data_IF_539573335270
#
_entry.id   IF_539573335270
#
_cell.length_a   1.000
_cell.length_b   1.000
_cell.length_c   1.000
_cell.angle_alpha   90.00
_cell.angle_beta   90.00
_cell.angle_gamma   90.00
#
_symmetry.space_group_name_H-M   'P 1'
#
loop_
_entity.id
_entity.type
_entity.pdbx_description
1 polymer ?
#
# COMPACT_ATOMS: atom_id res chain seq x y z
N UNK A 1 20.65 13.90 33.08
CA UNK A 1 19.63 13.89 32.71
C UNK A 1 19.52 14.60 31.29
N UNK A 2 19.87 14.39 30.19
CA UNK A 2 19.31 14.68 28.58
C UNK A 2 18.21 14.92 28.90
N UNK A 3 17.99 16.46 28.89
CA UNK A 3 16.55 16.63 28.66
C UNK A 3 16.25 16.60 27.08
N UNK A 4 15.32 15.46 26.66
CA UNK A 4 14.46 14.80 25.62
C UNK A 4 14.21 16.55 24.86
N UNK A 5 14.35 16.44 23.82
CA UNK A 5 13.05 17.49 22.41
C UNK A 5 11.71 17.84 23.07
N UNK A 6 11.04 18.87 22.61
CA UNK A 6 9.81 19.14 23.37
C UNK A 6 8.69 17.89 22.18
N UNK A 7 7.44 17.57 22.30
CA UNK A 7 6.92 16.98 21.51
C UNK A 7 6.45 18.18 20.00
N UNK A 8 6.30 18.91 20.25
CA UNK A 8 6.08 19.98 19.13
C UNK A 8 7.36 20.30 18.44
N UNK A 9 8.86 19.70 18.97
CA UNK A 9 10.17 20.38 18.14
C UNK A 9 10.10 19.14 17.02
N UNK A 10 9.47 17.69 17.81
CA UNK A 10 9.84 16.32 17.02
C UNK A 10 9.25 16.55 15.53
N UNK A 11 7.45 16.78 16.11
CA UNK A 11 6.37 17.15 15.20
C UNK A 11 7.32 17.52 13.44
N UNK A 12 7.55 19.19 14.31
CA UNK A 12 8.40 20.29 13.26
C UNK A 12 9.24 19.61 12.67
N UNK A 13 10.52 18.72 12.90
CA UNK A 13 11.45 18.39 11.94
C UNK A 13 11.26 17.31 11.80
N UNK A 14 9.91 16.45 11.86
CA UNK A 14 9.38 15.19 10.95
C UNK A 14 8.47 15.55 9.69
N UNK A 15 7.78 16.93 10.11
CA UNK A 15 7.48 17.35 9.17
C UNK A 15 8.47 17.74 7.78
N UNK A 16 9.17 18.27 8.53
CA UNK A 16 10.37 19.36 7.36
C UNK A 16 10.86 17.89 7.03
N UNK A 17 11.44 16.74 7.17
CA UNK A 17 12.18 15.79 7.00
C UNK A 17 11.15 15.17 5.54
N UNK A 18 10.15 14.80 6.07
CA UNK A 18 8.99 14.37 5.04
C UNK A 18 8.64 14.72 3.95
N UNK A 19 8.36 16.70 4.31
CA UNK A 19 8.42 17.45 2.97
C UNK A 19 9.57 17.63 1.89
N UNK A 20 10.65 17.51 2.78
CA UNK A 20 12.33 17.13 2.05
C UNK A 20 12.22 16.39 1.46
N UNK A 21 11.82 14.61 2.15
CA UNK A 21 11.88 13.73 1.04
C UNK A 21 11.16 13.54 -0.28
N UNK A 22 9.62 14.12 0.17
CA UNK A 22 8.09 13.65 -1.07
C UNK A 22 8.27 14.93 -1.86
N UNK A 23 8.77 16.10 -1.58
CA UNK A 23 8.18 17.34 -2.33
C UNK A 23 8.51 17.32 -3.89
N UNK A 24 9.86 17.07 -4.42
CA UNK A 24 10.00 16.35 -5.51
C UNK A 24 9.68 15.89 -6.78
N UNK A 25 8.73 14.50 -5.41
CA UNK A 25 7.48 13.42 -6.37
C UNK A 25 6.62 13.78 -6.35
N UNK A 26 6.21 14.91 -5.47
CA UNK A 26 4.99 15.57 -5.28
C UNK A 26 4.39 15.52 -7.16
N UNK A 27 3.49 14.95 -7.17
CA UNK A 27 2.42 15.52 -8.46
C UNK A 27 2.85 14.49 -9.09
N UNK A 28 3.60 13.10 -8.69
CA UNK A 28 4.57 12.26 -10.45
C UNK A 28 3.35 11.13 -10.43
N UNK A 29 2.41 11.21 -11.41
CA UNK A 29 1.38 9.94 -11.79
C UNK A 29 2.34 8.95 -11.99
N UNK A 30 3.66 8.53 -12.20
CA UNK A 30 4.12 7.25 -12.11
C UNK A 30 4.67 6.55 -11.21
N UNK A 31 4.81 7.42 -9.89
CA UNK A 31 5.25 6.86 -9.02
C UNK A 31 5.11 4.95 -8.88
N UNK A 32 4.13 4.60 -8.45
CA UNK A 32 3.63 2.70 -8.87
C UNK A 32 2.33 2.72 -9.20
N UNK A 33 2.34 1.62 -10.00
CA UNK A 33 1.16 1.08 -11.15
C UNK A 33 -0.08 0.61 -9.80
N UNK A 34 -0.16 0.43 -8.51
CA UNK A 34 -0.50 0.31 -7.97
C UNK A 34 -1.65 1.40 -7.67
N UNK A 35 -1.17 2.60 -7.18
CA UNK A 35 -1.50 4.00 -6.45
C UNK A 35 -2.28 4.56 -8.38
N UNK A 36 -1.62 4.08 -8.96
CA UNK A 36 -2.66 4.55 -10.33
C UNK A 36 -3.67 3.99 -10.57
N UNK A 37 -4.05 2.88 -10.14
CA UNK A 37 -4.90 1.93 -10.62
C UNK A 37 -5.83 2.88 -9.23
N UNK A 38 -5.63 2.40 -8.17
CA UNK A 38 -6.32 3.02 -6.95
C UNK A 38 -6.80 4.27 -7.22
N UNK A 39 -6.40 4.99 -7.61
CA UNK A 39 -6.86 6.96 -8.37
C UNK A 39 -8.07 6.50 -9.48
N UNK A 40 -7.59 5.95 -10.99
CA UNK A 40 -8.71 5.31 -11.33
C UNK A 40 -9.87 4.78 -11.00
N UNK A 41 -9.76 4.00 -10.16
CA UNK A 41 -11.00 3.60 -9.32
C UNK A 41 -11.69 4.65 -8.53
N UNK A 42 -10.96 5.78 -7.95
CA UNK A 42 -11.51 6.43 -7.27
C UNK A 42 -12.26 7.21 -7.95
N UNK A 43 -11.59 7.90 -9.43
CA UNK A 43 -12.15 8.64 -10.09
C UNK A 43 -13.79 8.22 -11.50
N UNK A 44 -13.52 6.45 -11.16
CA UNK A 44 -14.95 5.95 -11.89
C UNK A 44 -15.91 6.00 -10.67
N UNK A 45 -15.78 6.12 -9.59
CA UNK A 45 -16.34 5.83 -8.53
C UNK A 45 -17.61 7.54 -8.44
N UNK A 46 -16.54 8.64 -8.50
CA UNK A 46 -17.25 9.45 -9.13
C UNK A 46 -18.29 9.74 -9.87
N UNK A 47 -17.80 8.97 -11.03
CA UNK A 47 -18.88 9.17 -12.12
C UNK A 47 -19.94 7.67 -12.22
N UNK A 48 -19.83 7.33 -11.41
CA UNK A 48 -21.08 6.19 -10.63
C UNK A 48 -20.96 4.75 -10.97
N UNK A 49 -19.11 4.45 -11.63
CA UNK A 49 -19.08 3.23 -11.41
C UNK A 49 -18.75 2.31 -9.93
N UNK A 50 -19.21 0.69 -9.96
CA UNK A 50 -19.39 0.41 -8.75
C UNK A 50 -18.03 -0.52 -8.62
N UNK A 51 -17.00 -0.42 -7.59
CA UNK A 51 -15.73 -1.20 -7.94
C UNK A 51 -16.54 -2.75 -7.44
N UNK A 52 -15.59 -3.45 -8.38
CA UNK A 52 -15.90 -4.95 -8.34
C UNK A 52 -16.70 -5.65 -9.36
N UNK A 53 -17.69 -4.62 -9.76
CA UNK A 53 -18.62 -4.26 -10.93
C UNK A 53 -17.92 -4.22 -12.21
N UNK A 54 -18.11 -3.01 -12.13
CA UNK A 54 -17.60 -2.07 -13.69
C UNK A 54 -16.33 -1.77 -13.62
N UNK A 55 -15.70 -1.60 -12.67
CA UNK A 55 -14.20 -2.15 -12.16
C UNK A 55 -13.65 -2.49 -11.24
N UNK A 56 -12.61 -3.84 -11.56
CA UNK A 56 -12.44 -4.91 -11.20
C UNK A 56 -10.87 -4.78 -10.21
N UNK A 57 -10.42 -4.79 -8.72
CA UNK A 57 -9.91 -5.12 -8.18
C UNK A 57 -9.92 -5.88 -7.10
N UNK A 58 -8.96 -6.75 -6.34
CA UNK A 58 -9.11 -7.34 -5.17
C UNK A 58 -8.66 -6.59 -3.78
N UNK A 59 -9.04 -5.47 -3.84
CA UNK A 59 -8.10 -4.29 -3.03
C UNK A 59 -10.18 -4.14 -1.98
N UNK A 60 -10.20 -4.03 -0.37
CA UNK A 60 -11.00 -3.74 -0.21
C UNK A 60 -11.45 -2.52 -0.57
N UNK A 61 -13.41 -1.93 -0.23
CA UNK A 61 -13.55 -0.62 -0.73
C UNK A 61 -13.06 0.55 0.00
N UNK A 62 -12.72 0.50 1.35
CA UNK A 62 -11.96 1.76 2.14
C UNK A 62 -11.05 1.96 1.43
N UNK A 63 -9.63 1.37 0.72
CA UNK A 63 -8.78 2.08 -0.42
C UNK A 63 -9.69 3.08 -1.03
N UNK A 64 -10.39 1.93 -2.28
CA UNK A 64 -10.54 3.23 -3.26
C UNK A 64 -11.94 4.67 -2.61
N UNK A 65 -12.45 4.03 -1.24
CA UNK A 65 -13.63 5.46 -0.87
C UNK A 65 -12.31 6.08 -0.08
N UNK A 66 -10.86 6.25 0.09
CA UNK A 66 -9.76 7.08 0.16
C UNK A 66 -9.49 7.55 -0.60
N UNK A 67 -9.24 6.98 -1.94
CA UNK A 67 -8.65 7.46 -3.01
C UNK A 67 -10.40 8.31 -3.80
N UNK A 68 -11.14 8.40 -3.95
CA UNK A 68 -11.96 8.79 -4.05
C UNK A 68 -12.47 10.40 -3.21
N UNK A 69 -12.05 10.17 -1.67
CA UNK A 69 -12.39 11.40 -1.04
C UNK A 69 -11.00 12.18 -1.21
N UNK A 70 -10.25 11.86 -1.61
CA UNK A 70 -8.81 12.78 -1.77
C UNK A 70 -9.41 13.38 -3.35
N UNK A 71 -9.94 13.01 -4.06
CA UNK A 71 -10.46 14.27 -5.34
C UNK A 71 -11.38 15.00 -5.08
N UNK A 72 -11.84 15.03 -3.86
CA UNK A 72 -12.92 16.29 -3.33
C UNK A 72 -12.48 17.56 -3.22
N UNK A 73 -10.93 17.61 -3.03
CA UNK A 73 -9.97 18.34 -2.55
C UNK A 73 -9.60 19.50 -3.88
N UNK A 74 -9.65 20.62 -3.58
CA UNK A 74 -9.52 21.81 -4.96
C UNK A 74 -7.79 21.64 -5.49
N UNK A 75 -7.44 20.61 -6.00
CA UNK A 75 -6.18 20.49 -6.03
C UNK A 75 -5.91 19.39 -7.15
N UNK A 76 -4.91 19.04 -8.25
CA UNK A 76 -4.57 17.99 -9.03
C UNK A 76 -5.02 16.83 -8.11
N UNK A 77 -5.64 15.54 -8.40
CA UNK A 77 -5.85 14.60 -7.71
C UNK A 77 -4.34 13.28 -7.68
N UNK A 78 -3.65 13.97 -8.30
CA UNK A 78 -1.98 13.12 -7.94
C UNK A 78 -1.93 13.95 -6.79
N UNK A 79 -1.39 14.90 -6.91
CA UNK A 79 -0.84 15.98 -5.84
C UNK A 79 -2.01 15.53 -4.50
N UNK A 80 -3.08 15.42 -4.83
CA UNK A 80 -4.47 15.59 -3.55
C UNK A 80 -3.50 14.00 -2.82
N UNK A 81 -4.02 12.81 -3.21
CA UNK A 81 -3.28 11.75 -2.59
C UNK A 81 -2.04 11.27 -1.97
N UNK A 82 -1.21 11.98 -2.74
CA UNK A 82 0.40 12.27 -2.73
C UNK A 82 0.10 13.22 -1.24
N UNK A 83 -0.60 14.21 -1.25
CA UNK A 83 -0.34 15.29 0.19
C UNK A 83 -0.95 14.21 1.57
N UNK A 84 -2.02 13.42 1.24
CA UNK A 84 -3.04 12.78 2.08
C UNK A 84 -2.08 11.31 2.95
N UNK A 85 -1.22 10.77 1.77
CA UNK A 85 0.15 9.99 2.27
C UNK A 85 0.72 10.40 3.20
N UNK A 86 1.69 11.87 2.87
CA UNK A 86 2.82 12.68 2.99
C UNK A 86 2.02 12.38 4.51
N UNK A 87 0.77 13.44 5.01
CA UNK A 87 0.16 13.81 6.15
C UNK A 87 0.02 12.18 6.88
N UNK A 88 -0.15 11.20 6.31
CA UNK A 88 -0.49 10.07 7.45
C UNK A 88 1.20 9.41 7.54
N UNK A 89 2.20 9.39 6.44
CA UNK A 89 3.19 9.25 7.24
C UNK A 89 4.09 9.94 7.85
N UNK A 90 4.01 10.95 7.93
CA UNK A 90 4.32 12.11 9.24
C UNK A 90 3.36 11.90 10.75
N UNK A 91 2.15 11.53 10.18
CA UNK A 91 1.37 10.92 11.34
C UNK A 91 1.48 9.80 12.16
N UNK A 92 2.36 9.25 10.96
CA UNK A 92 3.07 7.24 12.07
C UNK A 92 4.07 7.49 12.48
N UNK A 93 5.32 8.42 11.96
CA UNK A 93 6.36 8.82 12.48
C UNK A 93 6.03 9.67 13.91
N UNK A 94 5.32 10.22 13.73
CA UNK A 94 4.77 11.20 15.44
C UNK A 94 4.24 9.58 16.26
N UNK A 95 3.42 9.02 16.13
CA UNK A 95 3.12 7.75 17.12
C UNK A 95 4.56 6.46 16.95
N UNK A 96 4.79 6.50 16.55
CA UNK A 96 6.05 5.59 16.77
C UNK A 96 7.69 6.45 17.58
N UNK A 97 7.32 7.76 16.80
CA UNK A 97 8.09 8.75 18.10
C UNK A 97 7.54 8.64 19.75
N UNK A 98 6.28 8.83 19.35
CA UNK A 98 5.37 8.90 21.00
C UNK A 98 5.85 7.75 21.66
N UNK A 99 5.28 6.08 20.77
CA UNK A 99 5.66 5.22 21.45
C UNK A 99 6.96 4.97 22.33
N UNK A 100 7.82 4.83 21.41
CA UNK A 100 9.29 5.22 21.79
C UNK A 100 9.60 5.97 23.17
N UNK A 101 8.79 7.05 23.49
CA UNK A 101 9.10 7.96 24.55
C UNK A 101 8.38 7.25 25.78
N UNK A 102 7.56 6.79 25.28
CA UNK A 102 6.77 5.99 26.54
C UNK A 102 7.57 5.07 26.87
N UNK A 103 7.92 3.97 25.97
CA UNK A 103 8.64 2.87 26.55
C UNK A 103 10.24 3.56 27.34
N UNK A 104 10.16 4.60 27.55
CA UNK A 104 11.57 5.48 28.21
C UNK A 104 12.46 6.27 27.77
N UNK A 105 12.75 5.89 26.24
CA UNK A 105 13.65 5.61 25.37
C UNK A 105 13.96 7.53 24.59
N UNK A 106 13.49 7.95 25.38
CA UNK A 106 13.12 9.47 24.57
C UNK A 106 14.15 10.56 23.94
N UNK A 107 15.17 9.87 24.11
CA UNK A 107 16.58 10.20 22.84
C UNK A 107 16.94 10.09 21.90
N UNK A 108 15.61 8.41 21.52
CA UNK A 108 15.52 7.76 20.51
C UNK A 108 14.13 7.77 19.43
N UNK A 109 13.18 9.00 20.56
CA UNK A 109 12.32 9.73 19.71
C UNK A 109 11.76 9.84 18.63
N UNK A 110 12.62 10.89 18.53
CA UNK A 110 13.22 12.00 16.83
C UNK A 110 13.60 10.90 15.82
N UNK A 111 14.93 9.98 16.14
CA UNK A 111 15.90 8.88 15.33
C UNK A 111 14.95 7.73 15.11
N UNK A 112 14.07 7.58 15.68
CA UNK A 112 12.91 6.29 15.21
C UNK A 112 12.17 6.82 14.08
N UNK A 113 11.42 8.08 14.48
CA UNK A 113 10.34 8.30 13.26
C UNK A 113 11.09 8.79 12.17
N UNK A 114 12.49 9.87 12.03
CA UNK A 114 13.57 9.89 11.01
C UNK A 114 13.78 8.32 9.76
N UNK A 115 13.97 7.12 11.22
CA UNK A 115 13.91 5.91 10.24
C UNK A 115 12.79 5.21 9.59
N UNK A 116 11.70 5.61 10.29
CA UNK A 116 10.38 5.41 9.41
C UNK A 116 10.29 6.17 8.30
N UNK A 117 10.70 7.60 8.49
CA UNK A 117 10.51 8.08 6.89
C UNK A 117 10.93 7.75 6.22
N UNK A 118 12.59 7.43 6.41
CA UNK A 118 13.50 7.37 5.16
C UNK A 118 13.67 5.81 4.58
N UNK A 119 13.15 5.26 5.49
CA UNK A 119 13.02 3.68 5.27
C UNK A 119 11.60 3.50 4.03
N UNK A 120 10.56 4.22 4.89
CA UNK A 120 8.99 4.25 3.78
C UNK A 120 9.70 4.77 2.10
N UNK A 121 10.52 5.65 1.97
CA UNK A 121 11.19 6.46 0.52
C UNK A 121 11.70 5.59 -0.03
N UNK A 122 12.45 4.62 0.69
CA UNK A 122 13.26 3.21 0.52
C UNK A 122 12.85 1.87 -0.25
N UNK A 123 11.62 1.89 0.10
CA UNK A 123 10.79 0.03 -0.04
C UNK A 123 9.74 0.29 -0.36
N UNK A 124 9.68 1.57 -1.57
CA UNK A 124 8.20 1.71 -2.04
C UNK A 124 6.98 2.39 -1.66
N UNK A 125 6.88 3.59 -0.57
CA UNK A 125 6.56 4.23 0.03
C UNK A 125 6.26 5.72 -0.09
N UNK A 126 7.15 6.12 -1.45
CA UNK A 126 7.38 7.26 -1.87
C UNK A 126 5.83 8.54 -2.06
N UNK A 127 5.17 7.62 -2.53
CA UNK A 127 3.64 7.76 -2.76
C UNK A 127 2.65 7.46 -1.95
N UNK A 128 1.56 6.90 -2.55
CA UNK A 128 0.02 6.51 -1.59
C UNK A 128 0.05 5.22 -1.44
N UNK A 129 0.98 4.14 -1.65
CA UNK A 129 0.58 2.78 -1.75
C UNK A 129 -0.13 2.47 -0.10
N UNK A 130 -1.07 1.42 -0.35
CA UNK A 130 -2.39 1.05 0.96
C UNK A 130 -1.40 0.55 1.86
N UNK A 131 -0.22 0.73 2.46
CA UNK A 131 0.36 0.26 3.64
C UNK A 131 0.68 2.10 4.20
N UNK A 132 1.42 3.03 3.46
CA UNK A 132 1.39 4.80 4.01
C UNK A 132 -0.11 4.71 4.27
N UNK A 133 -0.67 4.41 4.07
CA UNK A 133 -2.57 5.10 5.25
C UNK A 133 -2.25 3.86 6.11
N UNK A 134 -2.41 2.92 6.12
CA UNK A 134 -2.75 1.52 7.40
C UNK A 134 -1.76 1.57 8.27
N UNK A 135 -0.26 1.70 8.30
CA UNK A 135 0.70 2.05 9.12
C UNK A 135 0.24 3.21 10.02
N UNK A 136 -0.80 4.08 9.69
CA UNK A 136 -1.21 5.70 10.89
C UNK A 136 -2.34 4.84 11.56
N UNK A 137 -3.22 3.65 11.24
CA UNK A 137 -4.39 3.24 11.70
C UNK A 137 -3.63 2.01 12.54
N UNK A 138 -2.66 0.95 11.67
CA UNK A 138 -2.02 0.43 13.21
C UNK A 138 -1.10 0.80 14.05
N UNK A 139 -0.30 1.72 13.78
CA UNK A 139 0.11 2.56 15.11
C UNK A 139 -0.67 3.05 15.85
N UNK A 140 -1.62 3.82 15.51
CA UNK A 140 -2.61 4.58 16.18
C UNK A 140 -3.39 3.43 17.54
N UNK A 141 -3.59 2.07 16.86
CA UNK A 141 -4.13 1.28 17.43
C UNK A 141 -2.85 0.50 18.31
N UNK A 142 -2.21 0.01 17.51
CA UNK A 142 -0.52 0.03 18.65
C UNK A 142 -0.72 1.23 20.15
N UNK A 143 -0.84 2.40 19.97
CA UNK A 143 -0.77 3.27 20.90
C UNK A 143 -2.12 2.99 21.80
N UNK A 144 -3.15 2.97 21.64
CA UNK A 144 -4.09 2.84 22.16
C UNK A 144 -4.47 1.35 22.69
N UNK A 145 -3.59 0.65 22.41
CA UNK A 145 -3.41 -0.81 23.01
C UNK A 145 -2.48 -0.65 24.39
N UNK A 146 -1.49 -0.24 23.91
CA UNK A 146 -0.49 0.21 25.14
C UNK A 146 -1.10 0.66 26.00
N UNK A 147 -2.10 1.94 26.06
CA UNK A 147 -2.48 2.82 27.11
C UNK A 147 -3.64 1.74 27.86
N UNK A 148 -4.43 0.77 27.06
CA UNK A 148 -4.99 0.29 27.75
C UNK A 148 -4.25 -0.53 28.64
N UNK A 149 -2.99 -1.22 28.30
CA UNK A 149 -2.24 -2.15 29.10
C UNK A 149 -2.10 -1.16 30.31
N UNK A 150 -0.72 -0.19 30.14
CA UNK A 150 0.12 0.63 30.92
C UNK A 150 -0.62 1.50 31.96
N UNK A 151 -1.55 2.24 31.26
CA UNK A 151 -2.17 3.68 31.97
C UNK A 151 -3.77 3.04 32.13
N UNK A 152 -4.05 1.41 31.90
CA UNK A 152 -5.48 1.11 32.26
C UNK A 152 -6.66 1.74 31.66
N UNK A 153 -6.84 2.09 30.46
CA UNK A 153 -7.74 3.25 29.85
C UNK A 153 -8.41 2.19 29.14
N UNK A 154 -9.57 2.65 29.04
CA UNK A 154 -11.11 1.96 28.37
C UNK A 154 -10.83 2.15 26.69
N UNK A 155 -9.63 2.02 26.15
CA UNK A 155 -9.31 2.42 24.28
C UNK A 155 -8.86 1.04 23.54
N UNK A 156 -9.45 -0.11 23.95
CA UNK A 156 -8.97 -1.15 23.58
C UNK A 156 -9.85 -1.57 22.34
N UNK A 157 -11.55 -1.15 22.28
CA UNK A 157 -12.77 -1.47 21.19
C UNK A 157 -12.03 -0.34 20.58
N UNK A 158 -11.72 1.10 20.55
CA UNK A 158 -11.63 1.95 19.46
C UNK A 158 -10.03 1.41 18.69
N UNK A 159 -9.32 1.06 19.32
CA UNK A 159 -7.91 0.39 18.67
C UNK A 159 -8.48 -0.79 17.86
N UNK A 160 -9.22 -1.49 18.06
CA UNK A 160 -9.80 -2.82 17.09
C UNK A 160 -10.90 -1.98 16.23
N UNK A 161 -11.53 -0.82 16.58
CA UNK A 161 -12.17 -0.10 15.39
C UNK A 161 -10.97 0.34 14.47
N UNK A 162 -9.93 1.00 14.78
CA UNK A 162 -8.99 1.10 13.78
C UNK A 162 -8.38 0.02 13.33
N UNK A 163 -7.91 -1.19 13.82
CA UNK A 163 -7.76 -2.51 13.04
C UNK A 163 -8.95 -2.45 11.86
N UNK A 164 -9.75 -3.07 12.10
CA UNK A 164 -10.99 -2.58 10.92
C UNK A 164 -11.05 -1.64 10.44
N UNK A 165 -10.63 -0.77 10.07
CA UNK A 165 -10.43 0.79 9.57
C UNK A 165 -9.11 0.25 8.58
N UNK A 166 -8.15 -0.71 8.88
CA UNK A 166 -7.15 -0.92 8.51
C UNK A 166 -7.60 -2.37 7.45
N UNK A 167 -7.93 -3.06 7.91
CA UNK A 167 -8.84 -3.99 7.20
C UNK A 167 -9.04 -3.97 5.85
N UNK A 168 -9.91 -2.65 6.09
CA UNK A 168 -10.65 -2.01 4.47
C UNK A 168 -9.82 -1.26 3.69
N UNK A 169 -8.21 -1.38 3.85
CA UNK A 169 -7.50 -0.59 3.31
C UNK A 169 -6.24 -2.13 2.66
N UNK A 170 -6.74 -2.79 3.69
CA UNK A 170 -5.41 -4.46 3.02
C UNK A 170 -5.47 -4.93 4.16
N UNK A 171 -6.15 -6.32 3.52
CA UNK A 171 -6.61 -7.81 4.55
C UNK A 171 -5.90 -7.91 5.36
N UNK A 172 -4.02 -8.04 4.61
CA UNK A 172 -2.95 -8.41 5.56
C UNK A 172 -2.75 -8.06 7.33
N UNK A 173 -3.16 -6.77 7.44
CA UNK A 173 -3.39 -6.24 8.88
C UNK A 173 -3.87 -7.31 9.77
N UNK A 174 -4.79 -8.20 9.26
CA UNK A 174 -5.07 -9.82 10.17
C UNK A 174 -3.97 -9.55 11.28
N UNK A 175 -3.22 -9.89 10.50
CA UNK A 175 -1.90 -10.57 11.60
C UNK A 175 -1.44 -9.19 12.90
N UNK A 176 -1.24 -8.43 12.12
CA UNK A 176 -1.03 -7.51 13.51
C UNK A 176 -2.41 -7.05 14.52
N UNK A 177 -3.77 -6.87 13.79
CA UNK A 177 -4.96 -6.53 13.99
C UNK A 177 -5.07 -8.27 15.54
N UNK A 178 -4.70 -9.23 14.59
CA UNK A 178 -4.93 -10.78 16.16
C UNK A 178 -3.75 -10.19 16.90
N UNK A 179 -2.70 -9.79 16.89
CA UNK A 179 -1.66 -9.98 17.88
C UNK A 179 -1.92 -8.31 19.05
N UNK A 180 -2.63 -7.12 18.39
CA UNK A 180 -3.35 -6.40 19.11
C UNK A 180 -4.74 -7.00 19.80
N UNK A 181 -5.38 -7.69 19.43
CA UNK A 181 -6.64 -8.54 20.24
C UNK A 181 -6.30 -9.44 21.41
N UNK A 182 -5.48 -9.78 20.74
CA UNK A 182 -4.85 -11.13 21.80
C UNK A 182 -3.71 -10.60 23.25
N UNK A 183 -3.17 -8.93 22.79
CA UNK A 183 -2.70 -8.34 23.79
C UNK A 183 -3.50 -8.04 24.59
N UNK A 184 -4.62 -7.49 24.30
CA UNK A 184 -6.09 -6.68 25.61
C UNK A 184 -6.08 -8.21 25.75
N UNK A 185 -6.58 -9.56 25.31
CA UNK A 185 -7.37 -10.10 25.98
C UNK A 185 -6.55 -10.87 26.99
N UNK A 186 -5.07 -10.67 27.03
CA UNK A 186 -3.95 -11.42 28.00
C UNK A 186 -4.19 -10.05 29.46
N UNK A 187 -4.07 -9.16 28.75
CA UNK A 187 -4.17 -7.81 30.24
C UNK A 187 -5.93 -7.82 30.49
N UNK A 188 -6.29 -8.36 29.79
CA UNK A 188 -7.96 -8.43 30.56
C UNK A 188 -8.15 -9.84 31.41
N UNK A 189 -7.44 -10.63 31.08
CA UNK A 189 -7.53 -11.99 31.55
C UNK A 189 -6.18 -12.06 33.57
N UNK A 190 -5.30 -11.16 32.90
CA UNK A 190 -4.42 -10.41 34.07
C UNK A 190 -5.40 -9.69 34.63
N UNK A 191 -6.52 -8.97 35.05
CA UNK A 191 -6.90 -8.06 36.01
C UNK A 191 -7.80 -8.38 35.87
N UNK A 192 -8.74 -9.29 35.63
CA UNK A 192 -10.04 -9.67 36.33
C UNK A 192 -9.75 -11.67 36.34
N UNK A 193 -8.76 -12.28 36.03
CA UNK A 193 -9.00 -14.16 36.56
C UNK A 193 -10.47 -14.12 35.65
N UNK A 194 -11.09 -13.67 35.20
CA UNK A 194 -12.64 -13.97 34.55
C UNK A 194 -12.17 -14.58 33.35
N UNK A 195 -12.33 -15.77 33.24
CA UNK A 195 -13.01 -16.31 31.54
C UNK A 195 -14.29 -15.46 30.89
N UNK A 196 -15.31 -15.56 31.46
CA UNK A 196 -16.59 -14.44 30.97
C UNK A 196 -16.30 -13.32 30.93
N UNK A 197 -15.27 -12.54 31.64
CA UNK A 197 -15.09 -11.20 31.32
C UNK A 197 -14.36 -11.00 30.05
N UNK A 198 -13.14 -12.22 29.92
CA UNK A 198 -12.73 -12.22 28.64
C UNK A 198 -13.30 -12.94 27.35
N UNK A 199 -14.28 -13.52 27.20
CA UNK A 199 -14.88 -13.91 26.30
C UNK A 199 -16.00 -12.49 25.58
N UNK A 200 -17.07 -11.46 26.65
CA UNK A 200 -17.29 -11.05 26.47
C UNK A 200 -16.38 -9.87 25.94
N UNK A 201 -14.95 -9.23 26.64
CA UNK A 201 -14.43 -8.38 25.78
C UNK A 201 -13.76 -8.69 24.34
N UNK A 202 -13.49 -10.18 24.06
CA UNK A 202 -13.53 -10.85 23.01
C UNK A 202 -14.49 -10.66 21.71
N UNK A 203 -15.65 -10.52 22.15
CA UNK A 203 -17.07 -10.58 21.52
C UNK A 203 -16.90 -9.02 21.36
N UNK A 204 -16.76 -8.36 22.43
CA UNK A 204 -16.67 -6.50 21.76
C UNK A 204 -15.82 -6.34 20.87
N UNK A 205 -14.18 -6.89 21.00
CA UNK A 205 -13.09 -6.44 20.05
C UNK A 205 -13.57 -7.13 18.67
N UNK A 206 -13.28 -8.06 18.24
CA UNK A 206 -13.92 -8.80 17.22
C UNK A 206 -15.36 -8.46 16.65
N UNK A 207 -16.37 -7.58 17.07
CA UNK A 207 -17.63 -6.95 16.38
C UNK A 207 -16.82 -5.38 16.41
N UNK A 208 -16.03 -4.86 17.09
CA UNK A 208 -15.37 -3.50 16.78
C UNK A 208 -14.58 -3.63 15.35
N UNK A 209 -13.69 -4.52 15.43
CA UNK A 209 -12.61 -4.50 14.26
C UNK A 209 -13.62 -5.25 12.99
N UNK A 210 -14.25 -6.17 13.30
CA UNK A 210 -15.44 -6.59 11.66
C UNK A 210 -16.69 -5.66 11.47
N UNK A 211 -16.85 -4.72 12.37
CA UNK A 211 -17.90 -3.79 11.79
C UNK A 211 -17.78 -3.52 10.35
N UNK A 212 -16.40 -2.41 9.92
CA UNK A 212 -16.25 -2.20 8.95
C UNK A 212 -16.37 -2.65 7.47
N UNK A 213 -15.85 -4.37 7.86
CA UNK A 213 -16.04 -5.27 6.81
C UNK A 213 -17.97 -5.65 6.36
N UNK A 214 -18.48 -5.94 7.49
CA UNK A 214 -19.60 -6.14 7.71
C UNK A 214 -20.41 -5.35 7.27
N UNK A 215 -20.31 -4.28 7.23
CA UNK A 215 -21.27 -3.12 6.59
C UNK A 215 -20.65 -2.50 5.09
N UNK A 216 -19.69 -2.77 4.92
CA UNK A 216 -19.08 -2.90 3.37
C UNK A 216 -19.69 -4.05 2.50
N UNK A 217 -19.84 -5.48 3.54
CA UNK A 217 -20.50 -6.73 2.65
C UNK A 217 -22.10 -6.23 2.49
N UNK A 218 -22.57 -5.74 3.58
CA UNK A 218 -24.15 -5.72 3.67
C UNK A 218 -24.59 -4.31 2.60
N UNK A 219 -23.93 -3.87 2.47
CA UNK A 219 -24.44 -2.58 1.45
C UNK A 219 -23.82 -3.28 0.15
N UNK A 220 -22.92 -3.86 -0.46
CA UNK A 220 -22.70 -4.67 -1.67
C UNK A 220 -23.95 -5.91 -1.59
N UNK A 221 -24.43 -6.42 -0.55
CA UNK A 221 -25.20 -7.59 -0.43
C UNK A 221 -26.83 -6.54 -0.88
N UNK A 222 -26.85 -5.37 -0.24
CA UNK A 222 -28.44 -4.85 -0.05
C UNK A 222 -28.50 -4.20 -1.67
N UNK A 223 -27.39 -3.96 -2.82
CA UNK A 223 -27.32 -3.43 -3.74
C UNK A 223 -27.39 -4.52 -4.63
N UNK A 224 -27.27 -6.24 -4.82
CA UNK A 224 -27.41 -7.10 -5.39
C UNK A 224 -26.00 -7.15 -5.84
N UNK A 225 -24.63 -7.16 -5.35
CA UNK A 225 -23.74 -7.61 -5.97
C UNK A 225 -22.66 -7.88 -4.90
N UNK A 226 -23.54 -8.65 -3.87
CA UNK A 226 -22.66 -8.78 -2.73
C UNK A 226 -21.58 -10.40 -2.75
N UNK A 227 -22.08 -10.89 -4.48
CA UNK A 227 -21.22 -12.22 -4.96
C UNK A 227 -19.69 -11.73 -5.75
N UNK A 228 -19.96 -10.48 -6.14
CA UNK A 228 -19.01 -10.04 -6.71
C UNK A 228 -18.28 -8.99 -5.21
N UNK A 229 -18.80 -8.99 -4.69
CA UNK A 229 -17.82 -7.98 -3.31
C UNK A 229 -16.82 -9.23 -2.91
N UNK A 230 -17.81 -10.36 -2.63
CA UNK A 230 -16.97 -11.95 -1.49
C UNK A 230 -16.38 -12.58 -2.41
N UNK A 231 -15.90 -12.80 -3.69
CA UNK A 231 -15.66 -13.15 -5.01
C UNK A 231 -14.09 -11.83 -5.02
N UNK A 232 -14.03 -10.96 -4.62
CA UNK A 232 -13.02 -9.65 -5.09
C UNK A 232 -11.94 -10.27 -3.55
N UNK A 233 -12.86 -10.06 -2.68
CA UNK A 233 -12.05 -9.46 -1.40
C UNK A 233 -11.86 -10.49 -0.85
N UNK A 234 -12.32 -12.08 -1.03
CA UNK A 234 -12.18 -13.52 -0.20
C UNK A 234 -12.05 -14.58 -1.40
N UNK A 235 -12.57 -14.88 -2.24
CA UNK A 235 -12.19 -15.86 -3.07
C UNK A 235 -10.57 -15.64 -4.19
N UNK A 236 -10.83 -14.95 -4.58
CA UNK A 236 -9.94 -13.85 -5.62
C UNK A 236 -8.32 -13.99 -4.75
N UNK A 237 -8.18 -13.90 -3.69
CA UNK A 237 -7.13 -13.87 -2.95
C UNK A 237 -5.94 -15.36 -3.13
N UNK A 238 -7.41 -16.16 -2.44
CA UNK A 238 -6.69 -17.76 -2.88
C UNK A 238 -6.70 -18.64 -4.17
N UNK A 239 -7.31 -17.84 -4.69
CA UNK A 239 -6.87 -18.38 -6.09
C UNK A 239 -5.82 -17.76 -7.37
N UNK A 240 -5.13 -16.92 -6.43
CA UNK A 240 -3.98 -16.69 -7.24
C UNK A 240 -2.95 -17.19 -6.97
N UNK A 241 -2.13 -17.83 -8.20
CA UNK A 241 -1.08 -18.55 -7.97
C UNK A 241 0.22 -17.66 -8.14
N UNK A 242 1.09 -18.51 -7.39
CA UNK A 242 2.93 -17.91 -7.92
C UNK A 242 3.41 -18.20 -9.07
N UNK A 243 3.78 -17.78 -10.19
CA UNK A 243 4.22 -18.25 -10.90
C UNK A 243 5.50 -19.26 -11.17
N UNK A 244 5.96 -19.93 -11.65
CA UNK A 244 7.23 -20.84 -11.17
C UNK A 244 8.46 -19.87 -12.08
N UNK A 245 9.92 -19.95 -11.14
CA UNK A 245 10.59 -18.95 -11.80
C UNK A 245 10.42 -17.67 -11.09
N UNK A 246 9.59 -17.32 -10.36
CA UNK A 246 9.51 -15.80 -9.61
C UNK A 246 10.50 -15.93 -8.64
N UNK A 247 11.48 -14.54 -8.71
CA UNK A 247 12.55 -14.50 -7.99
C UNK A 247 12.38 -14.35 -6.96
N UNK A 248 11.55 -15.09 -6.01
CA UNK A 248 10.95 -14.99 -4.18
C UNK A 248 12.34 -14.55 -3.80
N UNK A 249 13.39 -15.56 -3.88
CA UNK A 249 14.19 -15.31 -2.76
C UNK A 249 15.25 -14.07 -3.06
N UNK A 250 15.42 -13.77 -4.10
CA UNK A 250 16.05 -12.16 -4.74
C UNK A 250 15.40 -11.00 -4.46
N UNK A 251 13.65 -11.80 -4.04
CA UNK A 251 13.01 -10.28 -3.70
C UNK A 251 12.69 -10.04 -2.25
N UNK A 252 13.13 -11.16 -1.46
CA UNK A 252 13.28 -11.38 -0.05
C UNK A 252 14.97 -11.08 0.20
N UNK A 253 15.81 -11.38 -0.40
CA UNK A 253 17.34 -11.00 0.15
C UNK A 253 17.37 -9.53 -0.30
N UNK A 254 16.63 -8.84 -1.22
CA UNK A 254 16.49 -7.32 -1.39
C UNK A 254 15.99 -6.29 -0.52
N UNK A 255 14.73 -6.90 0.11
CA UNK A 255 13.89 -6.32 0.97
C UNK A 255 14.84 -6.56 2.47
N UNK A 256 15.77 -7.96 2.40
CA UNK A 256 16.48 -7.83 4.09
C UNK A 256 17.50 -7.42 4.13
N UNK A 257 18.21 -6.79 2.79
CA UNK A 257 19.32 -5.90 2.60
C UNK A 257 19.25 -4.47 3.05
N UNK A 258 18.33 -4.15 2.61
CA UNK A 258 17.75 -2.83 2.39
C UNK A 258 16.90 -2.70 4.35
N UNK A 259 16.21 -3.40 4.96
CA UNK A 259 15.98 -3.03 5.99
C UNK A 259 17.17 -3.94 7.05
N UNK A 260 18.03 -4.23 6.76
CA UNK A 260 19.34 -5.02 7.90
C UNK A 260 20.12 -4.45 8.51
N UNK A 261 19.92 -2.79 8.32
CA UNK A 261 20.55 -1.32 9.64
C UNK A 261 19.57 -1.46 10.33
N UNK A 262 17.80 -1.22 10.52
CA UNK A 262 17.12 -1.19 10.98
C UNK A 262 16.39 -2.32 12.01
N UNK A 263 16.79 -3.57 11.31
CA UNK A 263 15.98 -4.22 11.82
C UNK A 263 17.65 -5.08 13.05
N UNK A 264 18.89 -4.42 12.72
CA UNK A 264 19.63 -5.28 13.93
C UNK A 264 19.40 -4.34 14.71
N UNK A 265 19.36 -2.52 14.85
CA UNK A 265 18.82 -1.60 15.82
C UNK A 265 17.60 -2.00 16.55
N UNK A 266 16.60 -2.10 15.76
CA UNK A 266 15.60 -3.76 16.36
C UNK A 266 15.58 -4.46 17.34
N UNK A 267 16.46 -5.26 16.82
CA UNK A 267 17.18 -6.68 17.67
C UNK A 267 17.69 -6.21 18.88
N UNK A 268 18.36 -5.29 18.66
CA UNK A 268 19.15 -4.50 19.81
C UNK A 268 18.29 -4.40 20.58
N UNK A 269 17.47 -3.25 20.64
CA UNK A 269 16.40 -2.53 21.34
C UNK A 269 15.62 -3.05 21.78
N UNK A 270 14.58 -4.05 21.41
CA UNK A 270 14.58 -5.00 22.50
C UNK A 270 15.11 -6.17 23.11
N UNK A 271 16.44 -6.03 23.25
CA UNK A 271 17.19 -6.99 24.30
C UNK A 271 17.27 -5.84 25.24
N UNK A 272 18.21 -4.81 24.75
CA UNK A 272 18.37 -3.85 25.89
C UNK A 272 17.09 -3.21 26.52
N UNK A 273 15.76 -3.92 26.32
CA UNK A 273 14.32 -3.28 26.88
C UNK A 273 13.58 -4.27 27.91
N UNK A 274 13.33 -4.02 28.77
CA UNK A 274 12.48 -5.12 29.58
C UNK A 274 11.40 -5.07 29.94
N UNK A 275 10.48 -5.91 30.68
CA UNK A 275 9.39 -6.37 31.21
C UNK A 275 8.43 -6.31 29.88
N UNK A 276 7.14 -6.02 30.61
CA UNK A 276 5.81 -5.46 29.51
C UNK A 276 6.36 -5.25 28.04
N UNK A 277 7.02 -4.03 28.12
CA UNK A 277 7.45 -3.17 26.92
C UNK A 277 8.33 -4.48 25.82
N UNK A 278 9.01 -4.62 26.14
CA UNK A 278 9.99 -5.76 25.60
C UNK A 278 9.23 -7.02 25.22
N UNK A 279 8.28 -7.46 25.53
CA UNK A 279 6.95 -8.85 25.28
C UNK A 279 6.58 -8.19 24.23
N UNK A 280 5.62 -7.08 24.64
CA UNK A 280 4.97 -6.16 23.27
C UNK A 280 5.75 -6.10 22.04
N UNK A 281 6.62 -5.63 22.17
CA UNK A 281 7.42 -4.88 20.81
C UNK A 281 7.83 -6.45 20.27
N UNK A 282 8.64 -7.28 21.07
CA UNK A 282 9.22 -8.19 20.38
C UNK A 282 8.12 -9.17 19.91
N UNK A 283 7.28 -9.34 20.29
CA UNK A 283 5.62 -10.15 19.68
C UNK A 283 5.24 -9.29 18.48
N UNK A 284 5.24 -8.21 18.61
CA UNK A 284 4.94 -7.44 17.26
C UNK A 284 5.77 -7.60 16.28
N UNK A 285 7.18 -7.28 16.79
CA UNK A 285 8.09 -7.71 15.63
C UNK A 285 8.07 -8.84 14.50
N UNK A 286 7.75 -9.87 15.78
CA UNK A 286 7.32 -11.64 15.36
C UNK A 286 6.64 -11.90 14.66
N UNK A 287 5.17 -10.77 14.83
CA UNK A 287 3.84 -11.27 14.05
C UNK A 287 4.12 -10.57 12.84
N UNK A 288 4.68 -9.44 12.59
CA UNK A 288 4.46 -8.61 11.20
C UNK A 288 5.69 -9.11 10.71
N UNK A 289 7.32 -9.83 11.14
CA UNK A 289 7.68 -10.69 10.13
C UNK A 289 7.05 -11.66 9.86
N UNK A 290 5.71 -12.82 10.47
CA UNK A 290 5.46 -14.06 10.53
C UNK A 290 4.17 -13.48 8.82
N UNK A 291 3.51 -12.58 9.18
CA UNK A 291 2.52 -11.77 8.09
C UNK A 291 3.43 -11.55 6.51
N UNK A 292 4.40 -10.68 7.09
CA UNK A 292 5.39 -10.68 5.80
C UNK A 292 5.62 -12.05 4.93
N UNK A 293 6.51 -12.59 5.59
CA UNK A 293 6.87 -13.92 5.27
C UNK A 293 5.42 -15.05 4.59
N UNK A 294 4.21 -14.82 5.57
CA UNK A 294 3.28 -15.41 4.20
C UNK A 294 2.18 -15.00 3.31
N UNK A 295 3.11 -13.68 2.67
CA UNK A 295 2.75 -13.12 1.50
C UNK A 295 3.25 -13.11 0.59
N UNK A 296 4.09 -14.18 -0.11
CA UNK A 296 4.46 -14.61 -1.41
C UNK A 296 3.28 -12.76 -2.72
N UNK A 297 4.46 -12.59 -3.40
CA UNK A 297 5.46 -12.81 -4.26
C UNK A 297 6.57 -11.63 -3.54
N UNK A 298 6.36 -11.48 -2.67
CA UNK A 298 7.34 -10.27 -1.67
C UNK A 298 8.10 -8.98 -2.37
N UNK A 299 7.39 -8.29 -3.32
CA UNK A 299 7.04 -7.20 -3.65
C UNK A 299 8.02 -6.14 -2.92
N UNK A 300 8.63 -5.02 -2.72
CA UNK A 300 9.24 -4.11 -2.23
C UNK A 300 8.10 -3.35 -0.75
N UNK A 301 7.10 -2.92 -1.73
CA UNK A 301 6.17 -2.49 -0.90
C UNK A 301 5.58 -3.28 -0.04
N UNK A 302 5.69 -4.71 0.00
CA UNK A 302 5.16 -5.82 1.19
C UNK A 302 5.82 -5.80 2.24
N UNK A 303 7.02 -5.30 2.30
CA UNK A 303 7.88 -4.94 3.63
C UNK A 303 7.60 -3.80 4.55
N UNK A 304 6.78 -2.53 4.08
CA UNK A 304 6.06 -1.42 4.87
C UNK A 304 5.79 -1.30 5.52
N UNK A 305 4.98 -2.26 6.12
CA UNK A 305 4.24 -2.17 7.38
C UNK A 305 5.35 -3.11 8.59
N UNK A 306 6.38 -3.90 8.36
CA UNK A 306 7.47 -3.98 9.60
C UNK A 306 7.96 -2.52 9.94
N UNK A 307 7.94 -1.66 8.92
CA UNK A 307 8.78 -0.36 9.70
C UNK A 307 7.71 0.51 10.72
N UNK A 308 6.42 -0.22 11.13
CA UNK A 308 5.88 0.15 11.99
C UNK A 308 6.99 -0.02 13.55
N UNK A 309 6.56 -1.70 13.55
CA UNK A 309 7.50 -1.86 14.94
C UNK A 309 9.05 -1.86 14.62
N UNK A 310 9.11 -2.23 13.56
CA UNK A 310 11.16 -2.28 13.63
C UNK A 310 11.76 -0.66 13.84
N UNK A 311 10.79 0.86 13.66
CA UNK A 311 10.61 2.06 14.19
C UNK A 311 11.03 2.24 15.45
N UNK A 312 10.05 1.94 15.75
CA UNK A 312 9.45 1.25 17.71
C UNK A 312 10.54 0.92 18.33
N UNK A 313 11.01 -0.70 17.54
CA UNK A 313 12.32 -1.43 18.28
C UNK A 313 13.18 -0.33 18.42
N UNK A 314 13.77 -0.26 17.15
CA UNK A 314 14.83 0.54 16.47
C UNK A 314 15.14 2.00 17.96
N UNK A 315 14.33 2.18 17.87
CA UNK A 315 14.04 3.56 19.19
C UNK A 315 14.38 3.13 20.07
N UNK A 316 14.09 2.06 20.84
CA UNK A 316 14.78 2.14 21.88
C UNK A 316 16.53 1.42 22.06
N UNK A 317 16.64 1.44 20.57
CA UNK A 317 18.35 1.50 20.51
C UNK A 317 19.19 2.85 20.35
N UNK A 318 18.44 3.51 19.98
CA UNK A 318 18.77 4.85 19.13
C UNK A 318 18.95 6.19 20.00
N UNK A 319 18.68 5.67 21.55
CA UNK A 319 19.51 6.42 22.94
C UNK A 319 20.85 7.01 22.40
N UNK A 320 21.72 5.51 21.81
CA UNK A 320 22.55 5.81 22.11
C UNK A 320 23.63 6.21 20.52
N UNK A 321 24.47 7.51 20.87
CA UNK A 321 24.90 7.85 19.65
C UNK A 321 25.32 6.99 18.37
N UNK A 322 26.25 6.16 19.01
CA UNK A 322 27.08 5.62 17.81
C UNK A 322 25.86 4.70 17.04
N UNK A 323 25.12 3.96 17.16
CA UNK A 323 23.67 3.94 16.34
C UNK A 323 22.75 4.48 15.76
N UNK A 324 23.06 5.65 16.49
CA UNK A 324 22.38 7.48 15.70
C UNK A 324 23.27 7.49 14.27
N UNK A 325 24.35 7.12 14.70
CA UNK A 325 25.63 8.26 13.66
C UNK A 325 25.64 6.92 12.05
N UNK A 326 25.18 5.48 12.98
CA UNK A 326 25.80 4.19 11.74
C UNK A 326 23.83 4.52 10.87
N UNK A 327 23.25 4.39 11.43
CA UNK A 327 21.77 4.74 10.59
C UNK A 327 21.71 6.34 10.15
N UNK A 328 22.16 7.29 10.46
CA UNK A 328 22.34 8.32 9.54
C UNK A 328 23.03 8.26 8.53
N UNK A 329 24.35 7.53 8.87
CA UNK A 329 25.02 7.29 7.22
C UNK A 329 24.38 6.57 6.49
N UNK A 330 24.00 5.04 6.88
CA UNK A 330 23.32 4.29 5.96
C UNK A 330 22.22 4.98 5.40
N UNK A 331 21.05 5.53 5.69
CA UNK A 331 20.16 6.10 5.55
C UNK A 331 20.65 7.55 4.26
N UNK A 332 21.48 8.08 4.35
CA UNK A 332 22.12 8.85 3.67
C UNK A 332 22.66 8.27 2.50
N UNK A 333 23.25 7.20 2.57
CA UNK A 333 24.14 6.71 1.78
C UNK A 333 23.30 5.42 0.68
N UNK A 334 22.17 5.35 1.08
CA UNK A 334 21.24 4.21 0.42
C UNK A 334 20.23 5.71 0.10
N UNK A 335 19.93 6.75 0.32
CA UNK A 335 18.71 7.97 -0.55
C UNK A 335 19.95 8.25 -1.37
N UNK A 336 20.95 8.59 -1.56
CA UNK A 336 22.33 8.59 -2.84
C UNK A 336 21.55 7.51 -4.15
N UNK A 337 21.94 6.12 -3.13
CA UNK A 337 22.01 5.27 -3.92
C UNK A 337 20.95 4.98 -4.96
N UNK A 338 20.02 4.99 -3.95
CA UNK A 338 18.43 5.09 -4.30
C UNK A 338 17.92 6.06 -5.97
N UNK A 339 19.54 7.31 -6.29
CA UNK A 339 18.47 8.23 -7.13
C UNK A 339 18.51 9.54 -6.08
N UNK A 340 18.42 9.40 -5.16
CA UNK A 340 17.14 10.69 -4.11
C UNK A 340 18.43 11.83 -4.20
N UNK A 341 18.23 12.93 -4.54
CA UNK A 341 16.69 13.58 -4.92
C UNK A 341 16.43 13.75 -6.55
N UNK A 342 14.90 12.80 -6.78
CA UNK A 342 14.41 12.34 -7.96
C UNK A 342 14.66 13.80 -8.80
N UNK A 343 15.33 14.60 -9.15
CA UNK A 343 15.43 15.67 -9.60
C UNK A 343 14.72 15.67 -11.03
N UNK A 344 13.68 16.53 -11.37
CA UNK A 344 12.91 16.33 -12.95
C UNK A 344 12.49 15.30 -13.07
N UNK A 345 12.35 14.20 -12.35
CA UNK A 345 10.67 13.35 -12.74
C UNK A 345 9.78 13.02 -13.00
N UNK A 346 9.07 14.01 -12.13
CA UNK A 346 7.97 14.29 -11.75
C UNK A 346 7.76 15.35 -13.22
N UNK A 347 8.51 16.00 -13.78
CA UNK A 347 8.09 16.50 -14.80
C UNK A 347 8.08 15.95 -16.32
N UNK A 348 9.22 15.00 -16.24
CA UNK A 348 9.44 13.97 -17.38
C UNK A 348 8.36 12.79 -17.28
N UNK A 349 7.98 12.47 -16.36
CA UNK A 349 6.65 10.89 -16.42
C UNK A 349 5.56 12.20 -16.50
N UNK A 350 5.07 13.03 -15.92
CA UNK A 350 4.09 14.01 -16.90
C UNK A 350 4.00 14.57 -17.76
N UNK A 351 5.23 14.50 -18.97
CA UNK A 351 5.52 14.83 -20.22
C UNK A 351 5.15 13.69 -20.55
N UNK A 352 5.68 12.97 -20.57
CA UNK A 352 5.44 11.30 -21.58
C UNK A 352 4.06 10.70 -21.45
N UNK A 353 3.53 11.24 -19.95
CA UNK A 353 2.16 10.57 -20.07
C UNK A 353 1.52 11.22 -20.90
N UNK A 354 1.44 13.19 -20.86
CA UNK A 354 0.91 13.82 -21.52
C UNK A 354 0.99 13.18 -23.33
N UNK A 355 2.03 13.42 -23.48
CA UNK A 355 2.37 12.86 -25.11
C UNK A 355 1.60 11.22 -25.34
N UNK A 356 1.50 10.89 -24.36
CA UNK A 356 0.87 9.38 -24.90
C UNK A 356 -0.57 9.46 -25.03
N UNK A 357 -1.32 10.20 -23.63
CA UNK A 357 -2.96 10.71 -23.86
C UNK A 357 -2.69 11.51 -25.22
N UNK A 358 -2.24 12.24 -25.69
CA UNK A 358 -2.76 13.31 -26.80
C UNK A 358 -2.25 12.01 -27.79
N UNK A 359 -1.58 11.09 -27.57
CA UNK A 359 -1.24 10.17 -29.28
C UNK A 359 -3.52 9.74 -28.91
N UNK A 360 -3.62 8.76 -27.87
CA UNK A 360 -4.50 8.27 -27.90
C UNK A 360 -5.84 8.60 -27.72
N UNK A 361 -5.81 10.22 -27.74
CA UNK A 361 -7.08 11.16 -27.82
C UNK A 361 -7.35 11.34 -29.53
N UNK A 362 -5.61 11.45 -29.94
CA UNK A 362 -6.11 11.96 -31.77
C UNK A 362 -6.81 10.29 -32.40
N UNK A 363 -6.40 9.52 -32.09
CA UNK A 363 -6.88 8.54 -32.75
C UNK A 363 -7.78 7.58 -31.73
N UNK A 364 -8.27 7.68 -30.81
CA UNK A 364 -9.48 6.86 -30.25
C UNK A 364 -10.90 7.14 -30.42
N UNK A 365 -10.67 8.85 -30.80
CA UNK A 365 -12.02 9.57 -31.13
C UNK A 365 -13.35 9.16 -30.08
N UNK A 366 -14.09 8.32 -30.25
CA UNK A 366 -14.95 8.20 -29.03
C UNK A 366 -14.95 6.72 -28.71
N UNK A 367 -14.16 5.65 -29.07
CA UNK A 367 -14.16 4.55 -28.83
C UNK A 367 -12.95 4.51 -27.57
N UNK A 368 -13.27 3.33 -26.64
CA UNK A 368 -12.93 3.21 -25.51
C UNK A 368 -11.34 2.27 -25.64
N UNK A 369 -10.39 3.15 -25.53
CA UNK A 369 -9.00 2.75 -25.66
C UNK A 369 -8.22 1.08 -25.31
N UNK A 370 -8.02 0.14 -25.78
CA UNK A 370 -7.27 -0.82 -24.80
C UNK A 370 -5.96 -0.81 -24.89
N UNK A 371 -5.43 0.06 -22.89
CA UNK A 371 -4.63 -0.40 -22.77
C UNK A 371 -4.15 -1.80 -21.74
N UNK A 372 -3.34 -2.47 -22.54
CA UNK A 372 -3.13 -3.92 -22.19
C UNK A 372 -1.65 -3.66 -21.46
N UNK A 373 -0.44 -3.65 -21.49
CA UNK A 373 0.34 -3.78 -21.11
C UNK A 373 1.25 -2.12 -20.90
N UNK A 374 0.49 -1.02 -20.38
CA UNK A 374 0.77 -0.07 -19.65
C UNK A 374 0.09 0.93 -18.67
N UNK A 375 0.81 1.38 -18.06
CA UNK A 375 0.33 1.96 -17.00
C UNK A 375 -1.35 2.87 -16.87
N UNK A 376 -1.98 2.30 -16.15
CA UNK A 376 -3.64 2.89 -15.79
C UNK A 376 -3.61 4.49 -15.91
N UNK A 377 -2.30 5.12 -15.33
CA UNK A 377 -2.67 6.43 -15.22
C UNK A 377 -3.13 7.04 -17.01
N UNK A 378 -3.06 6.49 -18.02
CA UNK A 378 -3.12 7.00 -19.02
C UNK A 378 -4.96 7.20 -19.47
N UNK A 379 -5.84 6.09 -18.60
CA UNK A 379 -7.05 6.25 -18.60
C UNK A 379 -7.42 7.58 -17.83
N UNK A 380 -7.07 7.48 -16.47
CA UNK A 380 -7.18 9.00 -15.88
C UNK A 380 -6.54 10.20 -16.67
N UNK A 381 -5.51 10.26 -16.98
CA UNK A 381 -4.94 11.34 -17.38
C UNK A 381 -5.82 11.72 -18.72
N UNK A 382 -5.92 10.94 -19.40
CA UNK A 382 -6.95 11.29 -20.99
C UNK A 382 -8.55 11.18 -20.49
N UNK A 383 -8.84 10.60 -19.58
CA UNK A 383 -10.33 10.17 -19.25
C UNK A 383 -11.52 9.60 -19.95
N UNK A 384 -10.22 8.69 -20.61
CA UNK A 384 -10.67 8.23 -21.76
C UNK A 384 -11.41 6.54 -20.90
N UNK A 385 -12.59 6.13 -21.29
CA UNK A 385 -13.77 4.31 -21.03
C UNK A 385 -12.69 3.88 -21.17
N UNK A 386 -13.24 2.83 -20.50
CA UNK A 386 -12.31 1.06 -20.38
C UNK A 386 -13.14 0.40 -20.97
N UNK A 387 -12.01 -0.30 -21.82
CA UNK A 387 -13.65 -1.21 -22.37
C UNK A 387 -13.24 -2.97 -21.98
N UNK A 388 -13.53 -3.12 -20.56
CA UNK A 388 -13.68 -3.63 -20.00
C UNK A 388 -13.04 -3.38 -18.42
N UNK A 389 -13.85 -4.58 -17.19
CA UNK A 389 -13.82 -4.10 -16.03
C UNK A 389 -12.57 -3.98 -15.43
N UNK A 390 -11.34 -4.54 -16.36
CA UNK A 390 -10.18 -4.89 -15.92
C UNK A 390 -8.89 -4.10 -16.49
N UNK A 391 -9.05 -2.99 -16.03
CA UNK A 391 -8.23 -1.89 -16.68
C UNK A 391 -6.63 -1.66 -15.94
N UNK A 392 -6.19 -2.75 -14.81
CA UNK A 392 -4.71 -2.83 -14.60
C UNK A 392 -3.89 -4.09 -15.01
N UNK A 393 -3.06 -3.61 -15.70
CA UNK A 393 -1.98 -4.76 -16.29
C UNK A 393 -2.27 -5.66 -16.06
N UNK A 394 -1.61 -6.34 -14.73
CA UNK A 394 -1.47 -7.73 -14.36
C UNK A 394 -2.79 -8.70 -14.86
N UNK A 395 -3.70 -8.36 -14.79
CA UNK A 395 -4.72 -8.98 -14.24
C UNK A 395 -5.45 -9.52 -15.46
N UNK A 396 -4.75 -9.40 -16.90
CA UNK A 396 -4.97 -9.77 -18.20
C UNK A 396 -4.00 -10.43 -18.75
N UNK A 397 -2.70 -9.98 -18.18
CA UNK A 397 -2.03 -10.10 -18.52
C UNK A 397 -0.78 -11.04 -17.90
N UNK A 398 -0.69 -11.00 -16.63
CA UNK A 398 -0.04 -12.44 -16.00
C UNK A 398 -0.64 -13.33 -15.67
N UNK A 399 -0.05 -14.17 -15.49
CA UNK A 399 -0.40 -15.94 -16.04
C UNK A 399 -0.79 -16.14 -13.93
N UNK A 400 -0.05 -15.77 -13.30
CA UNK A 400 -0.87 -16.14 -12.34
C UNK A 400 -2.71 -15.52 -11.63
N UNK A 401 -3.19 -14.62 -12.83
CA UNK A 401 -4.23 -13.86 -12.68
C UNK A 401 -5.26 -14.69 -13.08
N UNK A 402 -4.94 -15.84 -13.96
CA UNK A 402 -5.60 -16.75 -14.73
C UNK A 402 -7.09 -16.95 -14.38
N UNK A 403 -6.78 -17.52 -12.81
CA UNK A 403 -8.10 -17.97 -11.77
C UNK A 403 -9.05 -16.85 -10.63
N UNK A 404 -7.81 -15.73 -10.95
CA UNK A 404 -7.81 -14.91 -9.88
C UNK A 404 -8.81 -13.72 -10.01
N UNK A 405 -8.71 -13.58 -11.24
CA UNK A 405 -10.04 -12.77 -12.33
C UNK A 405 -11.42 -12.83 -12.14
N UNK A 406 -12.01 -13.49 -11.37
CA UNK A 406 -13.45 -14.46 -12.02
C UNK A 406 -13.49 -14.37 -13.75
N UNK A 407 -12.98 -14.16 -13.95
CA UNK A 407 -12.89 -14.37 -15.67
C UNK A 407 -12.17 -15.35 -16.57
N UNK A 408 -12.15 -15.63 -18.01
CA UNK A 408 -10.94 -16.49 -18.13
C UNK A 408 -10.42 -14.79 -18.84
N UNK A 409 -8.86 -14.45 -18.52
CA UNK A 409 -8.28 -13.67 -19.06
C UNK A 409 -8.26 -13.95 -21.13
N UNK A 410 -8.16 -14.50 -21.07
CA UNK A 410 -7.82 -15.27 -22.72
C UNK A 410 -9.36 -14.70 -23.45
N UNK A 411 -10.59 -15.31 -22.95
CA UNK A 411 -11.73 -14.95 -23.40
C UNK A 411 -12.10 -12.98 -23.26
N UNK A 412 -11.88 -12.66 -22.68
CA UNK A 412 -11.96 -10.88 -21.92
C UNK A 412 -10.90 -10.50 -22.99
N UNK A 413 -9.80 -10.79 -23.28
CA UNK A 413 -8.67 -10.33 -24.39
C UNK A 413 -9.34 -10.55 -25.44
N UNK A 414 -9.93 -11.68 -26.00
CA UNK A 414 -10.80 -12.16 -27.21
C UNK A 414 -12.21 -10.87 -27.63
N UNK A 415 -12.90 -10.82 -26.55
CA UNK A 415 -14.11 -9.92 -26.71
C UNK A 415 -13.72 -8.43 -26.82
N UNK A 416 -12.61 -8.11 -25.94
CA UNK A 416 -12.39 -6.51 -26.55
C UNK A 416 -11.57 -6.47 -27.72
N UNK A 417 -10.57 -7.32 -28.24
CA UNK A 417 -10.27 -7.44 -29.77
C UNK A 417 -11.23 -7.58 -30.64
N UNK A 418 -12.28 -8.69 -30.63
CA UNK A 418 -13.36 -8.20 -31.54
C UNK A 418 -14.06 -6.66 -31.61
N UNK A 419 -14.29 -6.26 -30.72
CA UNK A 419 -15.10 -4.71 -30.71
C UNK A 419 -14.06 -4.12 -31.32
N UNK A 420 -12.78 -4.65 -31.97
CA UNK A 420 -11.47 -3.48 -32.83
C UNK A 420 -11.90 -2.27 -32.46
N UNK A 421 -10.86 -2.17 -30.79
CA UNK A 421 -10.45 -1.29 -30.53
C UNK A 421 -9.76 -0.16 -31.42
N UNK A 422 -10.30 1.16 -31.96
CA UNK A 422 -9.52 2.41 -32.69
C UNK A 422 -7.83 2.33 -31.79
N UNK A 423 -7.86 2.39 -30.80
CA UNK A 423 -6.31 2.38 -30.14
C UNK A 423 -6.06 0.87 -28.85
N UNK A 424 -5.23 0.43 -29.49
CA UNK A 424 -4.20 -0.26 -28.68
C UNK A 424 -2.97 0.24 -27.95
N UNK A 425 -2.90 -0.27 -26.42
CA UNK A 425 -1.41 0.52 -25.90
C UNK A 425 -0.83 -0.60 -25.25
N UNK A 426 0.64 -0.64 -25.72
CA UNK A 426 1.08 -2.12 -24.86
C UNK A 426 2.83 -1.89 -25.12
N UNK A 427 2.98 -2.34 -23.72
CA UNK A 427 4.76 -1.97 -23.94
C UNK A 427 5.58 -3.94 -24.33
N UNK A 428 6.36 -4.43 -23.18
CA UNK A 428 6.46 -5.15 -23.63
C UNK A 428 6.18 -6.35 -22.30
N UNK A 429 5.83 -7.49 -23.32
CA UNK A 429 4.89 -8.60 -22.55
C UNK A 429 6.32 -9.03 -21.56
N UNK A 430 5.88 -9.37 -19.40
CA UNK A 430 6.38 -9.82 -18.71
C UNK A 430 7.56 -10.80 -19.08
N UNK A 431 8.17 -11.47 -18.09
CA UNK A 431 8.56 -12.30 -18.17
C UNK A 431 7.66 -13.65 -17.66
N UNK A 432 6.05 -13.89 -16.83
CA UNK A 432 5.69 -14.17 -16.34
C UNK A 432 4.21 -13.91 -17.22
N UNK A 433 4.24 -13.37 -18.18
CA UNK A 433 3.09 -12.67 -19.36
C UNK A 433 2.56 -14.37 -19.77
N UNK A 434 0.58 -14.56 -19.40
CA UNK A 434 0.21 -15.49 -19.89
C UNK A 434 0.37 -15.64 -21.48
N UNK A 435 1.13 -16.79 -21.89
CA UNK A 435 0.69 -17.43 -23.46
C UNK A 435 -0.50 -17.00 -24.15
N UNK A 436 -1.47 -17.10 -23.51
CA UNK A 436 -2.38 -17.45 -23.82
C UNK A 436 -3.42 -15.89 -24.57
N UNK A 437 -3.05 -14.41 -23.84
CA UNK A 437 -3.66 -13.18 -23.66
C UNK A 437 -2.19 -12.47 -24.58
N UNK A 438 -1.06 -12.65 -24.34
CA UNK A 438 -0.09 -11.99 -25.12
C UNK A 438 -0.15 -11.95 -26.81
N UNK A 439 -0.18 -13.20 -27.10
CA UNK A 439 -0.34 -13.66 -28.90
C UNK A 439 -1.45 -13.11 -29.27
N UNK A 440 -2.42 -12.91 -28.73
CA UNK A 440 -3.67 -12.57 -28.98
C UNK A 440 -3.76 -11.15 -29.70
N UNK A 441 -2.93 -10.27 -28.54
CA UNK A 441 -2.93 -8.62 -28.90
C UNK A 441 -1.78 -8.39 -30.15
N UNK A 442 -0.58 -9.30 -29.79
CA UNK A 442 0.07 -9.18 -30.89
C UNK A 442 -0.12 -9.42 -31.94
N UNK A 443 -1.12 -10.51 -31.95
CA UNK A 443 -1.57 -10.54 -33.61
C UNK A 443 -2.72 -9.84 -34.23
N UNK A 444 -3.26 -9.08 -33.82
CA UNK A 444 -4.03 -8.56 -33.80
C UNK A 444 -3.49 -7.05 -34.42
N UNK A 445 -2.41 -6.62 -33.35
CA UNK A 445 -1.41 -5.34 -33.76
C UNK A 445 -0.98 -5.92 -35.22
N UNK A 446 -0.35 -6.86 -35.30
CA UNK A 446 0.56 -7.42 -36.38
C UNK A 446 -0.51 -7.05 -37.62
N UNK A 447 -2.07 -7.22 -37.60
CA UNK A 447 -2.47 -7.91 -38.74
C UNK A 447 -3.52 -6.22 -39.15
N UNK A 448 -3.70 -5.52 -38.02
CA UNK A 448 -5.03 -4.09 -38.19
C UNK A 448 -4.72 -2.57 -37.94
N UNK A 449 -3.20 -2.47 -37.11
CA UNK A 449 -2.98 -1.71 -36.09
C UNK A 449 -1.24 -1.07 -36.75
N UNK A 450 -1.12 -0.06 -36.20
CA UNK A 450 0.27 0.95 -37.13
C UNK A 450 0.62 1.84 -35.50
N UNK A 451 1.91 1.32 -35.37
CA UNK A 451 2.64 2.40 -34.52
C UNK A 451 2.14 4.02 -34.96
N UNK A 452 2.01 5.02 -33.63
CA UNK A 452 1.94 6.01 -33.63
C UNK A 452 2.52 7.02 -32.64
N UNK A 453 2.65 6.19 -31.29
CA UNK A 453 3.64 7.00 -30.45
C UNK A 453 4.68 5.57 -29.51
N UNK A 454 5.48 6.51 -29.06
CA UNK A 454 6.21 5.76 -27.98
C UNK A 454 6.94 6.36 -27.02
N UNK A 455 6.29 5.97 -25.81
CA UNK A 455 6.88 6.86 -24.90
C UNK A 455 7.28 5.68 -23.42
N UNK A 456 8.09 5.84 -22.45
CA UNK A 456 7.67 4.94 -21.45
C UNK A 456 7.83 3.65 -21.45
N UNK A 457 8.78 3.09 -22.76
CA UNK A 457 8.51 1.59 -22.88
C UNK A 457 7.32 1.04 -23.50
N UNK A 458 6.21 2.05 -23.83
CA UNK A 458 4.84 1.44 -24.70
C UNK A 458 4.78 1.91 -25.42
N UNK A 459 3.89 1.57 -26.72
CA UNK A 459 3.89 2.03 -28.02
C UNK A 459 2.37 1.84 -28.09
N UNK A 460 1.79 3.09 -28.40
CA UNK A 460 0.06 3.76 -28.97
C UNK A 460 0.45 3.08 -30.35
N UNK A 461 -0.65 2.07 -30.85
CA UNK A 461 -1.03 1.46 -31.90
C UNK A 461 -2.59 2.20 -32.41
N UNK A 462 -2.49 2.84 -33.21
CA UNK A 462 -3.69 2.82 -33.96
C UNK A 462 -4.37 1.90 -34.82
N UNK A 463 -5.80 1.85 -35.18
CA UNK A 463 -6.04 0.71 -36.62
C UNK A 463 -5.60 1.58 -37.73
N UNK A 464 -5.60 0.20 -38.44
CA UNK A 464 -5.53 0.78 -39.99
C UNK A 464 -6.97 0.34 -40.83
N UNK A 465 -7.49 1.35 -41.34
CA UNK A 465 -8.55 1.26 -41.99
C UNK A 465 -8.41 0.19 -43.14
#
# INVERSE_FOLDING_TARGET
MTRGMTPFRIWLILLIAAAALRLLDLGNPLVDLDEQMYLLVGQRMWDGAIPYVDIWDRKPIGLFLLYAATQALPMDAVVAYQSVAAVAAVATAGLIAGLVRRFGAAAGALPAGLTYLVWLELIGGRGGQSPVFYNLLVAAAATLVWRAIADRKRTGALAMMLVGLALQLKPTVVFEGLFLGVTLLVACWRSTGSAARVAVAAAGYMAAALLPTLLAYATYAAIGHGDAWWFANVDSIFLRDVPPGEPLLDRLAGAAMVLALPALAAIRGVIGTRGVARAFVAAWLAVAIIGWLLIPPYFNHYALPLLVPIGVAAGLALDRGTMRGLMAVAAIGLLLLSGYPHRGETADARRRLATLSAAIARHAGRDCPFVFEAPPALYTAGRFCLPGPYPFPSHLIQASERRAIGVDPAAEVARILAARPSVIVTGRAPRDGDSRTVPLVDRAIAAHYRPVARQLGVTVYAIVD
#
